data_IF_406416079926
#
_entry.id   IF_406416079926
#
_cell.length_a   1.000
_cell.length_b   1.000
_cell.length_c   1.000
_cell.angle_alpha   90.00
_cell.angle_beta   90.00
_cell.angle_gamma   90.00
#
_symmetry.space_group_name_H-M   'P 1'
#
loop_
_entity.id
_entity.type
_entity.pdbx_description
1 polymer ?
#
# COMPACT_ATOMS: atom_id res chain seq x y z
N UNK A 1 40.12 -10.24 -50.91
CA UNK A 1 39.85 -9.52 -49.74
C UNK A 1 40.38 -9.50 -48.60
N UNK A 2 41.31 -9.53 -48.06
CA UNK A 2 42.79 -9.54 -47.38
C UNK A 2 42.36 -8.80 -46.17
N UNK A 3 41.61 -9.63 -44.98
CA UNK A 3 41.60 -9.09 -43.72
C UNK A 3 43.42 -9.05 -42.99
N UNK A 4 43.95 -7.53 -42.82
CA UNK A 4 45.26 -7.23 -42.19
C UNK A 4 44.88 -7.09 -40.86
N UNK A 5 44.68 -7.79 -40.22
CA UNK A 5 44.56 -7.59 -38.56
C UNK A 5 46.22 -7.48 -37.38
N UNK A 6 46.17 -5.89 -37.26
CA UNK A 6 47.56 -5.92 -36.87
C UNK A 6 47.32 -6.55 -35.39
N UNK A 7 48.39 -7.22 -35.18
CA UNK A 7 48.74 -8.21 -33.66
C UNK A 7 49.23 -7.11 -32.64
N UNK A 8 48.88 -5.68 -33.01
CA UNK A 8 48.83 -4.98 -31.28
C UNK A 8 47.56 -4.31 -31.42
N UNK A 9 46.54 -4.25 -32.17
CA UNK A 9 44.80 -4.29 -32.52
C UNK A 9 44.33 -5.41 -31.94
N UNK A 10 44.83 -6.94 -32.24
CA UNK A 10 44.56 -8.21 -31.29
C UNK A 10 44.95 -8.20 -30.04
N UNK A 11 45.72 -7.94 -29.30
CA UNK A 11 46.18 -7.98 -27.79
C UNK A 11 45.51 -6.47 -26.99
N UNK A 12 44.95 -5.52 -28.03
CA UNK A 12 44.37 -4.26 -27.85
C UNK A 12 42.65 -4.82 -27.30
N UNK A 13 42.53 -5.35 -28.45
CA UNK A 13 41.21 -6.65 -28.07
C UNK A 13 41.07 -7.14 -27.30
N UNK A 14 42.33 -8.56 -26.83
CA UNK A 14 42.27 -9.75 -25.98
C UNK A 14 42.33 -8.63 -24.39
N UNK A 15 43.14 -7.69 -24.29
CA UNK A 15 42.89 -6.85 -22.99
C UNK A 15 41.73 -6.17 -22.52
N UNK A 16 41.07 -5.83 -23.86
CA UNK A 16 39.34 -4.93 -23.34
C UNK A 16 38.37 -6.19 -23.40
N UNK A 17 38.76 -7.10 -23.89
CA UNK A 17 37.81 -8.45 -23.26
C UNK A 17 38.06 -8.94 -22.01
N UNK A 18 39.42 -9.04 -21.47
CA UNK A 18 39.72 -9.50 -19.84
C UNK A 18 39.01 -8.10 -19.56
N UNK A 19 39.15 -7.12 -19.61
CA UNK A 19 38.58 -5.65 -18.25
C UNK A 19 37.28 -6.31 -18.66
N UNK A 20 36.65 -6.48 -20.03
CA UNK A 20 35.29 -6.33 -20.30
C UNK A 20 34.41 -7.60 -18.92
N UNK A 21 35.51 -8.76 -18.86
CA UNK A 21 35.45 -9.95 -18.07
C UNK A 21 35.44 -9.64 -16.59
N UNK A 22 36.35 -9.07 -16.38
CA UNK A 22 36.66 -9.33 -14.96
C UNK A 22 35.97 -8.59 -14.05
N UNK A 23 35.17 -7.45 -14.68
CA UNK A 23 34.37 -7.05 -13.66
C UNK A 23 33.16 -5.95 -14.76
N UNK A 24 33.00 -5.74 -15.85
CA UNK A 24 32.29 -4.97 -16.75
C UNK A 24 31.18 -5.83 -16.41
N UNK A 25 31.36 -7.14 -16.97
CA UNK A 25 29.78 -8.30 -16.92
C UNK A 25 28.98 -8.11 -15.70
N UNK A 26 29.60 -8.40 -14.60
CA UNK A 26 28.88 -7.79 -13.01
C UNK A 26 28.49 -6.46 -13.15
N UNK A 27 29.30 -5.90 -13.61
CA UNK A 27 28.59 -4.17 -13.05
C UNK A 27 27.43 -3.97 -14.63
N UNK A 28 27.26 -4.56 -15.51
CA UNK A 28 26.14 -4.89 -16.81
C UNK A 28 25.10 -5.33 -15.45
N UNK A 29 24.94 -6.53 -15.18
CA UNK A 29 24.30 -7.67 -14.66
C UNK A 29 23.59 -6.66 -13.45
N UNK A 30 24.55 -5.56 -12.57
CA UNK A 30 23.66 -5.15 -11.26
C UNK A 30 22.72 -3.92 -12.15
N UNK A 31 23.45 -3.03 -12.89
CA UNK A 31 22.97 -2.18 -13.97
C UNK A 31 21.46 -2.13 -14.37
N UNK A 32 21.73 -3.69 -14.88
CA UNK A 32 20.29 -4.18 -15.84
C UNK A 32 18.89 -4.36 -14.06
N UNK A 33 19.10 -5.39 -13.47
CA UNK A 33 18.50 -5.78 -11.99
C UNK A 33 17.88 -4.82 -11.45
N UNK A 34 18.74 -3.76 -11.45
CA UNK A 34 18.87 -1.76 -10.74
C UNK A 34 17.78 -1.57 -11.50
N UNK A 35 18.20 -1.43 -13.07
CA UNK A 35 17.02 -0.44 -14.11
C UNK A 35 16.07 -1.14 -14.05
N UNK A 36 15.69 -2.67 -13.98
CA UNK A 36 14.27 -3.43 -14.36
C UNK A 36 13.54 -3.11 -12.80
N UNK A 37 13.75 -2.82 -11.49
CA UNK A 37 13.30 -2.25 -10.54
C UNK A 37 13.00 -0.97 -10.36
N UNK A 38 13.60 -0.43 -10.64
CA UNK A 38 13.69 1.14 -10.58
C UNK A 38 12.37 1.78 -12.10
N UNK A 39 12.47 0.90 -13.10
CA UNK A 39 11.41 1.05 -14.20
C UNK A 39 9.96 0.51 -13.45
N UNK A 40 10.01 -1.01 -12.53
CA UNK A 40 8.86 -1.36 -12.01
C UNK A 40 8.15 -0.37 -11.13
N UNK A 41 8.61 0.31 -10.36
CA UNK A 41 8.71 0.77 -9.16
C UNK A 41 7.86 2.34 -10.02
N UNK A 42 8.79 2.56 -10.83
CA UNK A 42 7.99 4.07 -11.85
C UNK A 42 6.36 3.73 -12.44
N UNK A 43 6.53 2.30 -12.76
CA UNK A 43 5.34 1.98 -13.79
C UNK A 43 4.11 1.46 -12.59
N UNK A 44 4.62 1.37 -11.51
CA UNK A 44 3.64 0.91 -10.10
C UNK A 44 3.23 1.86 -9.90
N UNK A 45 4.06 2.81 -9.59
CA UNK A 45 3.05 4.40 -8.70
C UNK A 45 2.38 4.91 -10.15
N UNK A 46 3.12 4.71 -11.35
CA UNK A 46 2.27 5.79 -12.64
C UNK A 46 0.61 4.93 -12.39
N UNK A 47 0.28 3.72 -12.16
CA UNK A 47 -0.82 2.94 -12.22
C UNK A 47 -1.16 2.49 -10.93
N UNK A 48 -0.80 3.19 -9.99
CA UNK A 48 -1.73 2.55 -8.69
C UNK A 48 -2.94 3.45 -8.61
N UNK A 49 -2.78 4.86 -9.29
CA UNK A 49 -4.11 5.27 -8.75
C UNK A 49 -5.31 5.09 -9.80
N UNK A 50 -5.56 4.24 -10.72
CA UNK A 50 -6.03 4.24 -11.97
C UNK A 50 -6.40 2.22 -11.21
N UNK A 51 -5.72 1.65 -10.60
CA UNK A 51 -5.95 0.16 -9.86
C UNK A 51 -6.78 0.64 -8.33
N UNK A 52 -6.92 1.32 -7.20
CA UNK A 52 -7.28 1.70 -6.42
C UNK A 52 -7.71 2.79 -6.01
N UNK A 53 -8.19 3.23 -4.89
CA UNK A 53 -8.49 4.69 -4.70
C UNK A 53 -7.66 5.05 -3.88
N UNK A 54 -6.33 6.05 -4.27
CA UNK A 54 -5.44 7.05 -3.21
C UNK A 54 -6.35 7.71 -2.52
N UNK A 55 -6.28 7.81 -0.90
CA UNK A 55 -6.67 8.72 -0.39
C UNK A 55 -5.09 9.26 0.56
N UNK A 56 -4.21 9.34 -0.10
CA UNK A 56 -3.15 10.21 0.13
C UNK A 56 -2.11 9.65 -0.70
N UNK A 57 -1.37 10.25 -0.97
CA UNK A 57 -0.44 10.47 -1.28
C UNK A 57 1.02 9.01 -1.13
N UNK A 58 0.88 8.67 0.37
CA UNK A 58 2.05 7.99 1.04
C UNK A 58 1.88 6.35 0.41
N UNK A 59 0.81 6.13 -0.11
CA UNK A 59 1.14 4.38 -0.42
C UNK A 59 1.51 4.49 -1.98
N UNK A 60 1.14 5.74 -2.64
CA UNK A 60 2.77 5.59 -3.49
C UNK A 60 4.13 5.65 -3.32
N UNK A 61 4.22 6.57 -2.09
CA UNK A 61 5.44 6.77 -1.38
C UNK A 61 6.20 5.64 -0.73
N UNK A 62 5.49 4.78 -0.59
CA UNK A 62 5.99 3.76 0.29
C UNK A 62 6.46 2.68 -0.63
N UNK A 63 6.22 3.02 -1.69
CA UNK A 63 7.00 1.92 -2.96
C UNK A 63 8.04 1.95 -3.01
N UNK A 64 9.09 1.50 -2.99
CA UNK A 64 10.74 1.57 -2.33
C UNK A 64 11.35 0.59 -3.27
N UNK A 65 12.83 1.07 -3.62
CA UNK A 65 13.70 -0.48 -4.38
C UNK A 65 14.40 -0.18 -3.62
N UNK A 66 14.67 -1.83 -3.09
CA UNK A 66 16.58 -2.33 -2.32
C UNK A 66 17.17 -2.46 -4.24
N UNK A 67 18.15 -1.81 -4.22
CA UNK A 67 19.23 -1.92 -5.17
C UNK A 67 20.36 -3.56 -4.60
N UNK A 68 20.31 -3.55 -6.24
CA UNK A 68 21.67 -4.81 -6.08
C UNK A 68 22.79 -4.35 -5.66
N UNK A 69 23.40 -5.18 -5.08
CA UNK A 69 24.88 -4.76 -4.52
C UNK A 69 25.72 -5.67 -5.18
N UNK A 70 27.04 -5.81 -5.13
CA UNK A 70 27.97 -6.67 -5.53
C UNK A 70 28.11 -8.11 -5.02
N UNK A 71 27.42 -8.22 -3.40
CA UNK A 71 27.18 -9.78 -3.00
C UNK A 71 25.86 -10.29 -3.03
N UNK A 72 24.95 -9.17 -3.48
CA UNK A 72 23.46 -10.15 -3.53
C UNK A 72 22.62 -9.89 -4.90
N UNK A 73 23.51 -9.62 -5.93
CA UNK A 73 22.99 -9.64 -7.27
C UNK A 73 21.76 -9.21 -7.37
N UNK A 74 20.58 -9.25 -6.49
CA UNK A 74 19.34 -8.97 -6.78
C UNK A 74 19.36 -7.59 -6.26
N UNK A 75 18.12 -7.12 -7.34
CA UNK A 75 17.24 -5.57 -7.07
C UNK A 75 15.78 -6.23 -6.40
N UNK A 76 15.02 -5.80 -5.64
CA UNK A 76 13.51 -5.82 -5.10
C UNK A 76 12.97 -4.52 -5.23
N UNK A 77 11.73 -4.68 -5.73
CA UNK A 77 10.47 -3.28 -5.29
C UNK A 77 9.54 -4.05 -4.69
N UNK A 78 9.28 -2.81 -3.83
CA UNK A 78 8.00 -3.16 -2.99
C UNK A 78 7.54 -1.98 -2.07
N UNK A 79 6.19 -2.47 -1.41
CA UNK A 79 5.85 -1.15 -0.33
C UNK A 79 6.20 -1.99 0.69
N UNK A 80 7.00 -0.47 1.89
CA UNK A 80 7.09 -1.26 3.20
C UNK A 80 5.44 -0.99 3.91
N UNK A 81 4.26 -0.78 3.14
CA UNK A 81 2.75 -1.00 3.81
C UNK A 81 2.71 -2.42 3.60
N UNK A 82 2.25 -3.42 4.99
CA UNK A 82 1.72 -4.29 4.87
C UNK A 82 0.01 -4.53 3.96
N UNK A 83 -0.28 -3.37 4.09
CA UNK A 83 -2.06 -3.18 3.43
C UNK A 83 -1.71 -3.68 1.60
N UNK A 84 -0.67 -3.46 1.25
CA UNK A 84 -0.41 -3.04 -0.13
C UNK A 84 -0.10 -4.76 -0.48
N UNK A 85 0.81 -5.25 0.25
CA UNK A 85 0.89 -7.07 -0.21
C UNK A 85 -0.45 -7.85 -0.18
N UNK A 86 -1.59 -7.31 0.91
CA UNK A 86 -2.62 -7.52 0.89
C UNK A 86 -3.59 -7.31 -0.02
N UNK A 87 -3.45 -6.30 -0.87
CA UNK A 87 -4.09 -5.57 -2.16
C UNK A 87 -4.05 -6.38 -3.45
N UNK A 88 -2.32 -6.42 -3.39
CA UNK A 88 -1.89 -7.38 -4.43
C UNK A 88 -2.05 -8.72 -4.37
N UNK A 89 -2.00 -9.50 -3.45
CA UNK A 89 -2.76 -11.10 -3.46
C UNK A 89 -4.03 -11.70 -2.98
N UNK A 90 -4.45 -10.24 -2.57
CA UNK A 90 -5.82 -10.67 -1.98
C UNK A 90 -5.86 -11.44 -0.33
N UNK A 91 -6.55 -11.47 0.17
CA UNK A 91 -6.57 -11.97 1.54
C UNK A 91 -7.77 -11.47 2.29
N UNK A 92 -7.92 -11.84 3.46
CA UNK A 92 -8.75 -11.83 4.85
C UNK A 92 -8.04 -11.20 5.79
N UNK A 93 -9.03 -10.27 6.24
CA UNK A 93 -8.75 -9.44 8.20
C UNK A 93 -9.88 -9.94 8.83
N UNK A 94 -9.10 -10.35 10.02
CA UNK A 94 -10.22 -10.81 10.90
C UNK A 94 -10.39 -9.89 12.20
N UNK A 95 -11.26 -9.93 12.95
CA UNK A 95 -11.37 -9.28 13.43
C UNK A 95 -10.05 -9.40 15.08
N UNK A 96 -9.75 -8.68 15.38
CA UNK A 96 -8.58 -8.93 16.64
C UNK A 96 -9.26 -8.70 18.18
N UNK A 97 -10.80 -8.36 18.23
CA UNK A 97 -11.15 -8.23 19.14
C UNK A 97 -12.64 -8.71 19.93
N UNK A 98 -13.31 -8.44 20.37
CA UNK A 98 -14.64 -8.99 20.65
C UNK A 98 -15.93 -8.26 19.78
N UNK A 99 -15.33 -7.05 19.30
CA UNK A 99 -16.06 -6.61 18.17
C UNK A 99 -15.86 -7.35 16.87
N UNK A 100 -16.91 -6.69 15.70
CA UNK A 100 -16.07 -7.07 14.30
C UNK A 100 -14.70 -6.11 13.96
N UNK A 101 -14.77 -6.58 12.68
CA UNK A 101 -13.16 -5.56 12.10
C UNK A 101 -13.97 -4.28 11.67
N UNK A 102 -13.07 -3.19 12.61
CA UNK A 102 -13.76 -1.72 12.07
C UNK A 102 -13.82 -1.48 10.74
N UNK A 103 -14.66 -1.35 9.95
CA UNK A 103 -14.96 -0.76 8.42
C UNK A 103 -15.02 0.86 8.88
N UNK A 104 -14.24 1.79 8.35
CA UNK A 104 -14.71 3.30 8.62
C UNK A 104 -15.43 3.58 7.34
N UNK A 105 -17.04 4.12 8.07
CA UNK A 105 -17.69 4.73 6.94
C UNK A 105 -17.75 6.35 6.55
N UNK A 106 -17.92 6.81 5.63
CA UNK A 106 -17.80 7.91 4.77
C UNK A 106 -18.14 9.29 5.70
N UNK A 107 -18.82 9.21 7.04
CA UNK A 107 -18.95 9.88 7.92
C UNK A 107 -17.71 10.11 8.91
N UNK A 108 -16.36 8.69 9.00
CA UNK A 108 -15.28 8.64 9.12
C UNK A 108 -14.53 9.82 8.60
N UNK A 109 -14.51 9.76 7.17
CA UNK A 109 -13.57 10.50 6.80
C UNK A 109 -13.93 12.16 6.72
N UNK A 110 -15.44 12.26 6.55
CA UNK A 110 -16.44 13.60 6.85
C UNK A 110 -16.78 13.99 5.69
N UNK A 111 -16.78 13.26 4.77
CA UNK A 111 -17.81 13.30 3.17
C UNK A 111 -19.01 12.77 2.75
N UNK A 112 -19.66 13.29 4.31
CA UNK A 112 -21.00 12.95 4.18
C UNK A 112 -21.67 11.83 4.41
N UNK A 113 -23.09 11.43 4.34
CA UNK A 113 -23.56 10.27 4.38
C UNK A 113 -23.47 9.82 2.83
N UNK A 114 -23.30 8.08 2.76
CA UNK A 114 -23.43 7.55 1.67
C UNK A 114 -22.34 7.87 0.74
N UNK A 115 -21.37 8.60 0.56
CA UNK A 115 -20.46 8.62 -0.05
C UNK A 115 -19.38 7.65 -0.69
N UNK A 116 -19.24 6.66 -1.65
CA UNK A 116 -18.90 5.28 -2.08
C UNK A 116 -18.12 5.86 -3.14
N UNK A 117 -17.13 5.65 -3.76
CA UNK A 117 -15.71 4.78 -2.95
C UNK A 117 -15.47 6.54 -1.92
N UNK A 118 -14.58 6.24 -0.69
CA UNK A 118 -14.02 6.90 0.22
C UNK A 118 -12.90 7.86 -0.45
N UNK A 119 -12.84 8.92 -0.44
CA UNK A 119 -12.06 9.30 -1.00
C UNK A 119 -10.83 10.08 -0.37
N UNK A 120 -11.31 10.57 0.96
CA UNK A 120 -10.51 11.41 2.21
C UNK A 120 -10.02 9.90 2.91
N UNK A 121 -9.24 10.10 3.98
CA UNK A 121 -8.90 9.51 4.89
C UNK A 121 -9.66 9.46 6.17
N UNK A 122 -9.68 8.68 7.04
CA UNK A 122 -10.31 9.05 8.38
C UNK A 122 -9.81 9.91 8.86
N UNK A 123 -10.69 11.13 9.59
CA UNK A 123 -10.20 12.08 10.40
C UNK A 123 -8.87 11.95 11.72
N UNK A 124 -8.24 12.13 12.19
CA UNK A 124 -7.92 11.75 13.57
C UNK A 124 -8.62 11.62 14.61
N UNK A 125 -9.67 12.37 15.17
CA UNK A 125 -10.95 12.05 16.16
C UNK A 125 -11.30 10.53 16.16
N UNK A 126 -12.00 10.07 14.77
CA UNK A 126 -12.79 9.24 14.18
C UNK A 126 -11.84 7.93 14.33
N UNK A 127 -10.81 7.93 14.47
CA UNK A 127 -9.62 6.65 14.58
C UNK A 127 -10.01 5.95 15.52
N UNK A 128 -10.39 4.37 15.64
CA UNK A 128 -10.55 3.67 16.38
C UNK A 128 -9.59 3.44 17.83
N UNK A 129 -8.25 4.17 17.28
CA UNK A 129 -7.48 4.32 18.45
C UNK A 129 -7.39 5.58 19.32
N UNK A 130 -8.42 6.86 18.92
CA UNK A 130 -8.15 7.94 19.63
C UNK A 130 -9.89 8.14 20.25
N UNK A 131 -10.79 7.02 20.17
CA UNK A 131 -11.90 7.34 20.30
C UNK A 131 -12.16 6.77 21.31
N UNK A 132 -12.38 7.88 22.43
CA UNK A 132 -12.99 7.47 23.81
C UNK A 132 -14.54 7.40 23.95
N UNK A 133 -14.65 6.06 24.56
CA UNK A 133 -16.25 5.64 24.69
C UNK A 133 -16.72 6.36 25.80
N UNK A 134 -18.53 6.47 26.17
CA UNK A 134 -19.25 7.21 27.21
C UNK A 134 -19.07 5.40 27.56
N UNK A 135 -19.83 5.52 29.21
CA UNK A 135 -19.88 4.54 29.89
C UNK A 135 -21.15 3.62 29.25
N UNK A 136 -20.84 2.33 28.51
CA UNK A 136 -22.11 1.64 28.92
C UNK A 136 -22.55 1.79 30.09
N UNK A 137 -24.15 0.75 29.64
CA UNK A 137 -25.10 0.65 30.78
C UNK A 137 -24.84 -0.55 30.93
N UNK A 138 -24.84 -1.19 32.01
CA UNK A 138 -24.92 -2.72 32.26
C UNK A 138 -26.50 -3.05 32.42
N UNK A 139 -27.61 -2.96 31.56
CA UNK A 139 -28.96 -3.23 31.32
C UNK A 139 -28.88 -4.22 30.21
N UNK A 140 -30.03 -5.32 30.98
CA UNK A 140 -30.29 -6.27 30.08
C UNK A 140 -31.11 -6.26 28.54
N UNK A 141 -31.94 -4.90 28.70
CA UNK A 141 -32.30 -4.67 27.22
C UNK A 141 -31.31 -3.65 26.15
N UNK A 142 -31.46 -4.20 25.02
CA UNK A 142 -30.25 -3.43 23.72
C UNK A 142 -30.99 -2.20 23.51
N UNK A 143 -32.20 -1.95 23.54
CA UNK A 143 -33.24 -0.80 23.25
C UNK A 143 -32.58 0.59 24.26
N UNK A 144 -32.84 -0.58 25.45
CA UNK A 144 -32.50 0.96 27.06
C UNK A 144 -31.17 1.06 26.88
N UNK A 145 -30.68 -0.03 26.67
CA UNK A 145 -28.53 -0.12 26.73
C UNK A 145 -28.25 1.39 26.10
N UNK A 146 -28.42 1.11 24.65
CA UNK A 146 -28.34 2.44 23.61
C UNK A 146 -29.06 3.75 23.61
N UNK A 147 -29.89 3.78 24.33
CA UNK A 147 -30.80 4.98 24.68
C UNK A 147 -29.62 5.84 26.13
N UNK A 148 -29.40 4.80 26.86
CA UNK A 148 -28.85 5.74 27.95
C UNK A 148 -27.19 5.77 27.52
N UNK A 149 -26.82 5.12 26.28
CA UNK A 149 -25.60 5.16 26.14
C UNK A 149 -25.81 6.57 25.19
N UNK A 150 -26.68 7.22 24.55
CA UNK A 150 -26.59 8.18 23.62
C UNK A 150 -27.09 9.60 24.72
N UNK A 151 -27.93 9.32 25.95
CA UNK A 151 -27.89 9.99 27.18
C UNK A 151 -26.57 10.24 27.66
N UNK A 152 -25.91 9.73 28.32
CA UNK A 152 -24.49 9.66 28.92
C UNK A 152 -23.52 9.91 28.28
N UNK A 153 -23.65 10.34 26.93
CA UNK A 153 -22.57 10.85 26.11
C UNK A 153 -22.85 12.36 25.69
N UNK A 154 -23.89 12.53 25.95
CA UNK A 154 -24.66 14.29 25.96
C UNK A 154 -23.87 15.04 27.03
N UNK A 155 -24.17 14.21 28.32
CA UNK A 155 -24.58 14.36 29.40
C UNK A 155 -22.96 14.58 30.22
N UNK A 156 -22.00 14.01 29.59
CA UNK A 156 -20.38 13.38 29.96
C UNK A 156 -19.68 14.40 28.79
N UNK A 157 -20.22 15.17 27.83
CA UNK A 157 -19.64 15.21 26.75
C UNK A 157 -18.52 14.28 25.79
N UNK A 158 -18.90 12.72 25.88
CA UNK A 158 -17.81 12.19 25.36
C UNK A 158 -18.94 11.74 23.85
N UNK A 159 -19.03 12.00 23.19
CA UNK A 159 -19.27 12.23 22.07
C UNK A 159 -19.26 10.79 21.46
N UNK A 160 -18.82 10.17 21.46
CA UNK A 160 -18.82 9.22 20.78
C UNK A 160 -19.26 7.32 21.21
N UNK A 161 -19.55 6.73 21.29
CA UNK A 161 -20.63 5.90 21.49
C UNK A 161 -20.30 4.54 21.28
N UNK A 162 -20.40 3.33 21.62
CA UNK A 162 -20.83 2.00 20.71
C UNK A 162 -22.15 1.11 21.14
N UNK A 163 -22.94 1.00 19.62
CA UNK A 163 -24.52 1.19 19.77
C UNK A 163 -24.53 -0.48 18.80
N UNK A 164 -25.04 -1.24 19.43
CA UNK A 164 -25.31 -2.25 19.14
C UNK A 164 -26.80 -2.35 18.26
N UNK A 165 -27.31 -2.31 17.30
CA UNK A 165 -28.45 -2.09 16.46
C UNK A 165 -29.03 -3.37 15.96
N UNK A 166 -30.42 -4.03 15.56
CA UNK A 166 -31.08 -5.02 15.23
C UNK A 166 -29.55 -5.90 14.32
N UNK A 167 -29.36 -5.20 13.20
CA UNK A 167 -28.21 -5.78 12.04
C UNK A 167 -27.13 -5.00 11.68
N UNK A 168 -26.73 -4.38 12.43
CA UNK A 168 -25.39 -3.74 12.58
C UNK A 168 -24.88 -3.09 14.14
N UNK A 169 -23.53 -3.12 14.03
CA UNK A 169 -22.99 -2.81 15.17
C UNK A 169 -21.80 -2.14 15.23
N UNK A 170 -21.49 -0.96 15.52
CA UNK A 170 -20.26 0.09 15.79
C UNK A 170 -19.96 1.01 16.12
N UNK A 171 -19.26 1.18 16.22
CA UNK A 171 -18.92 3.53 16.83
C UNK A 171 -20.19 4.44 15.84
N UNK A 172 -20.69 4.71 16.74
CA UNK A 172 -21.49 6.18 16.65
C UNK A 172 -20.72 7.17 16.80
N UNK A 173 -20.83 8.46 16.33
CA UNK A 173 -20.62 10.02 16.96
C UNK A 173 -22.28 10.60 17.36
N UNK A 174 -22.31 11.07 18.16
CA UNK A 174 -23.20 11.86 18.48
C UNK A 174 -23.58 12.89 18.60
N UNK A 175 -24.19 13.88 17.59
CA UNK A 175 -24.48 15.11 17.73
C UNK A 175 -26.13 15.58 17.99
N UNK A 176 -26.06 17.38 18.09
CA UNK A 176 -26.79 18.06 19.28
C UNK A 176 -26.67 17.86 20.13
N UNK A 177 -27.87 18.57 21.42
CA UNK A 177 -28.03 18.57 22.39
C UNK A 177 -29.34 17.62 23.22
N UNK A 178 -29.45 17.87 24.10
CA UNK A 178 -30.72 17.21 24.91
C UNK A 178 -31.74 16.42 23.88
N UNK A 179 -32.51 17.83 23.75
CA UNK A 179 -33.64 17.78 23.24
C UNK A 179 -33.88 16.29 21.61
N UNK A 180 -32.49 16.84 20.99
CA UNK A 180 -33.02 16.09 19.55
C UNK A 180 -31.57 15.73 19.07
N UNK A 181 -31.19 14.52 19.71
CA UNK A 181 -29.61 13.95 19.57
C UNK A 181 -29.88 13.23 18.52
N UNK A 182 -28.79 13.47 17.22
CA UNK A 182 -28.83 12.97 16.42
C UNK A 182 -27.04 12.04 16.38
N UNK A 183 -27.17 10.72 15.67
CA UNK A 183 -26.41 9.71 15.83
C UNK A 183 -25.86 9.61 14.38
N UNK A 184 -24.57 9.24 14.13
CA UNK A 184 -24.02 8.81 13.09
C UNK A 184 -22.88 7.78 13.38
N UNK A 185 -22.94 7.14 12.74
CA UNK A 185 -21.82 5.73 12.45
C UNK A 185 -20.57 6.04 11.78
N UNK A 186 -19.64 5.70 12.63
CA UNK A 186 -18.11 5.95 12.03
C UNK A 186 -16.91 5.00 11.34
N UNK A 187 -18.06 4.01 12.58
CA UNK A 187 -17.07 2.49 12.48
C UNK A 187 -17.81 1.29 12.45
N UNK A 188 -18.22 0.67 10.83
CA UNK A 188 -18.76 -0.68 11.25
C UNK A 188 -18.19 -1.79 11.84
N UNK A 189 -18.86 -2.28 12.60
CA UNK A 189 -18.21 -3.49 13.07
C UNK A 189 -18.83 -4.35 13.67
N UNK A 190 -19.66 -4.70 12.00
CA UNK A 190 -20.54 -5.25 12.38
C UNK A 190 -20.42 -7.19 11.55
N UNK A 191 -19.18 -6.91 10.83
CA UNK A 191 -18.27 -7.97 10.09
C UNK A 191 -17.53 -8.65 11.38
N UNK A 192 -17.31 -9.82 11.56
CA UNK A 192 -16.39 -10.88 12.31
C UNK A 192 -15.09 -10.59 11.42
N UNK A 193 -15.38 -10.83 9.94
CA UNK A 193 -13.48 -10.96 8.79
C UNK A 193 -14.44 -10.08 7.45
N UNK A 194 -13.25 -9.85 7.07
CA UNK A 194 -13.54 -9.05 5.39
C UNK A 194 -12.73 -9.40 4.68
N UNK A 195 -13.06 -10.11 3.62
CA UNK A 195 -12.53 -10.38 2.13
C UNK A 195 -12.26 -9.51 1.30
N UNK A 196 -10.85 -9.53 1.10
CA UNK A 196 -9.86 -8.34 0.54
C UNK A 196 -9.78 -8.68 -0.84
N UNK A 197 -10.48 -8.78 -2.20
CA UNK A 197 -9.74 -9.07 -3.26
C UNK A 197 -9.11 -8.79 -3.64
N UNK A 198 -8.20 -9.70 -4.08
CA UNK A 198 -7.13 -9.57 -5.05
C UNK A 198 -6.88 -8.63 -5.82
N UNK A 199 -6.32 -7.38 -6.25
CA UNK A 199 -6.15 -6.26 -6.63
C UNK A 199 -4.47 -6.24 -7.29
N UNK A 200 -4.13 -7.05 -8.11
CA UNK A 200 -2.62 -6.49 -8.61
C UNK A 200 -1.92 -5.56 -8.93
N UNK A 201 -1.26 -4.64 -7.94
CA UNK A 201 -0.65 -3.52 -8.96
C UNK A 201 0.60 -3.39 -9.15
N UNK A 202 1.50 -4.39 -8.59
CA UNK A 202 2.68 -4.55 -8.73
C UNK A 202 3.08 -5.34 -9.53
N UNK A 203 2.54 -7.01 -9.66
CA UNK A 203 2.69 -7.83 -10.46
C UNK A 203 3.12 -7.25 -11.92
N UNK A 204 1.81 -6.64 -12.67
CA UNK A 204 1.87 -6.59 -13.65
C UNK A 204 2.66 -5.69 -14.29
N UNK A 205 3.28 -4.80 -13.02
CA UNK A 205 4.46 -3.69 -13.74
C UNK A 205 5.70 -4.42 -13.79
N UNK A 206 5.79 -5.57 -13.26
CA UNK A 206 7.13 -6.34 -12.71
C UNK A 206 7.37 -7.22 -14.19
N UNK A 207 6.21 -8.14 -15.12
CA UNK A 207 6.05 -8.83 -15.63
C UNK A 207 6.24 -7.82 -17.22
N UNK A 208 6.24 -6.60 -17.43
CA UNK A 208 6.37 -5.74 -17.99
C UNK A 208 8.05 -5.64 -18.28
N UNK A 209 8.31 -5.51 -17.27
CA UNK A 209 10.07 -5.01 -16.98
C UNK A 209 10.71 -6.45 -17.35
N UNK A 210 9.84 -7.79 -17.35
CA UNK A 210 10.72 -8.61 -16.96
C UNK A 210 11.07 -8.90 -18.63
N UNK A 211 9.93 -8.60 -19.40
CA UNK A 211 10.47 -8.66 -20.81
C UNK A 211 11.13 -7.59 -21.52
N UNK A 212 12.16 -6.70 -20.78
CA UNK A 212 12.52 -5.59 -21.37
C UNK A 212 14.27 -6.05 -20.60
N UNK A 213 14.48 -7.22 -19.71
CA UNK A 213 15.43 -7.18 -19.45
C UNK A 213 16.39 -7.56 -20.61
N UNK A 214 16.59 -8.14 -21.84
CA UNK A 214 17.44 -8.64 -22.46
C UNK A 214 17.86 -7.10 -22.93
N UNK A 215 16.85 -6.13 -23.13
CA UNK A 215 17.10 -4.92 -23.88
C UNK A 215 17.76 -4.12 -22.80
N UNK A 216 17.93 -4.37 -21.72
CA UNK A 216 18.25 -3.44 -20.63
C UNK A 216 19.76 -3.95 -20.41
N UNK A 217 20.06 -5.23 -20.51
CA UNK A 217 21.40 -6.10 -20.95
C UNK A 217 22.02 -5.78 -21.94
N UNK A 218 21.75 -5.37 -22.92
CA UNK A 218 22.60 -5.03 -23.62
C UNK A 218 22.80 -3.53 -23.43
N UNK A 219 21.97 -2.99 -23.36
CA UNK A 219 22.61 -1.35 -23.02
C UNK A 219 23.62 -0.75 -22.06
N UNK A 220 23.48 -2.24 -21.07
CA UNK A 220 24.36 -2.00 -20.12
C UNK A 220 25.59 -2.45 -20.70
N UNK A 221 25.67 -3.48 -21.19
CA UNK A 221 27.00 -4.39 -21.76
C UNK A 221 27.70 -3.05 -22.73
N UNK A 222 26.70 -2.27 -23.42
CA UNK A 222 27.32 -1.61 -24.66
C UNK A 222 27.80 0.28 -23.71
N UNK A 223 27.44 0.19 -22.89
CA UNK A 223 28.36 1.21 -21.76
C UNK A 223 29.25 1.07 -21.41
N UNK A 224 29.64 -0.26 -20.96
CA UNK A 224 31.12 -1.04 -20.07
C UNK A 224 31.93 -1.15 -21.59
N UNK A 225 31.34 -1.21 -23.03
CA UNK A 225 32.06 -1.73 -23.88
C UNK A 225 33.07 0.21 -24.32
N UNK A 226 31.52 1.04 -23.95
CA UNK A 226 32.35 2.46 -24.25
C UNK A 226 33.13 2.51 -23.47
N UNK A 227 33.18 2.44 -21.92
CA UNK A 227 34.03 2.70 -20.74
C UNK A 227 35.21 2.44 -21.43
N UNK A 228 35.69 1.15 -22.21
CA UNK A 228 36.82 1.05 -22.34
C UNK A 228 37.54 1.15 -23.49
N UNK A 229 36.98 1.92 -24.23
CA UNK A 229 37.29 2.86 -25.87
C UNK A 229 38.06 4.25 -24.88
#
# INVERSE_FOLDING_TARGET
>A
MTITANAAQVRQLENKLERLNSRGLLFAELETVNRAAFETQKEARRELGGRMTLRNAWSQRSILVRKANRQTLEAATGSTQRYMETQEIGGREDSTGKHGVAIPTSVASGEGRGSKPRQKLVRRPNKVSNITLARNARTSNRKQRNAIAVKEAIRTGRRYIFLELQRRKGLFRVYGGKRKPRVEMIQDLSRKSVNIPRNPWLMPAADKQVQQLPRYYATALERQLKRLR
#
